data_IF_925506113704
#
_entry.id   IF_925506113704
#
_cell.length_a   1.000
_cell.length_b   1.000
_cell.length_c   1.000
_cell.angle_alpha   90.00
_cell.angle_beta   90.00
_cell.angle_gamma   90.00
#
_symmetry.space_group_name_H-M   'P 1'
#
loop_
_entity.id
_entity.type
_entity.pdbx_description
1 polymer ?
#
# COMPACT_ATOMS: atom_id res chain seq x y z
N UNK A 1 -12.89 32.04 44.26
CA UNK A 1 -13.62 31.49 43.24
C UNK A 1 -11.94 30.64 42.16
N UNK A 2 -12.12 29.25 42.33
CA UNK A 2 -11.34 28.59 41.45
C UNK A 2 -11.01 27.44 42.33
N UNK A 3 -12.53 26.14 41.97
CA UNK A 3 -12.31 25.03 42.08
C UNK A 3 -13.48 23.77 41.74
N UNK A 4 -14.51 24.60 40.42
CA UNK A 4 -14.90 24.03 39.92
C UNK A 4 -15.71 23.22 38.30
N UNK A 5 -13.83 23.56 38.23
CA UNK A 5 -13.59 23.43 36.49
C UNK A 5 -12.37 22.47 36.37
N UNK A 6 -12.37 21.79 37.65
CA UNK A 6 -11.09 20.68 37.58
C UNK A 6 -11.66 19.48 37.32
N UNK A 7 -13.04 18.34 37.39
CA UNK A 7 -14.01 17.61 37.14
C UNK A 7 -14.18 17.76 35.73
N UNK A 8 -14.48 18.53 35.34
CA UNK A 8 -15.04 18.57 34.01
C UNK A 8 -13.69 18.90 32.90
N UNK A 9 -12.38 18.95 32.76
CA UNK A 9 -11.88 18.93 32.15
C UNK A 9 -10.81 17.53 32.15
N UNK A 10 -11.23 16.90 33.30
CA UNK A 10 -10.63 15.15 33.30
C UNK A 10 -11.76 14.41 32.29
N UNK A 11 -12.98 14.26 32.88
CA UNK A 11 -13.63 13.50 32.10
C UNK A 11 -13.97 14.35 30.52
N UNK A 12 -13.79 14.99 30.12
CA UNK A 12 -13.29 15.83 28.50
C UNK A 12 -12.21 14.64 27.86
N UNK A 13 -10.60 15.20 29.15
CA UNK A 13 -9.83 14.42 28.65
C UNK A 13 -10.02 12.76 28.44
N UNK A 14 -10.80 12.43 29.39
CA UNK A 14 -10.44 10.59 29.57
C UNK A 14 -12.05 10.20 27.96
N UNK A 15 -12.91 11.07 27.82
CA UNK A 15 -13.78 10.85 26.79
C UNK A 15 -12.71 10.95 25.61
N UNK A 16 -12.18 12.31 25.15
CA UNK A 16 -11.16 12.10 24.07
C UNK A 16 -10.04 10.97 23.90
N UNK A 17 -9.43 10.27 24.83
CA UNK A 17 -8.72 9.57 25.12
C UNK A 17 -9.21 7.77 24.77
N UNK A 18 -10.42 7.99 25.13
CA UNK A 18 -11.81 6.80 24.41
C UNK A 18 -11.82 6.79 22.68
N UNK A 19 -12.20 7.95 22.52
CA UNK A 19 -12.05 8.05 21.17
C UNK A 19 -10.85 8.01 19.75
N UNK A 20 -9.94 8.25 20.77
CA UNK A 20 -8.60 8.64 19.80
C UNK A 20 -7.94 7.43 20.21
N UNK A 21 -8.58 6.38 21.02
CA UNK A 21 -8.04 5.26 21.08
C UNK A 21 -8.57 3.82 20.16
N UNK A 22 -9.36 4.56 19.88
CA UNK A 22 -10.60 3.42 18.65
C UNK A 22 -9.94 3.59 17.18
N UNK A 23 -9.41 5.08 17.03
CA UNK A 23 -9.32 5.37 15.70
C UNK A 23 -8.43 5.14 14.90
N UNK A 24 -7.70 3.75 15.16
CA UNK A 24 -6.17 3.26 14.47
C UNK A 24 -6.17 1.78 14.19
N UNK A 25 -7.43 1.25 14.74
CA UNK A 25 -7.86 -0.27 13.90
C UNK A 25 -7.76 -0.69 12.81
N UNK A 26 -7.26 -1.64 12.04
CA UNK A 26 -7.16 -2.65 10.82
C UNK A 26 -8.21 -3.56 11.36
N UNK A 27 -9.45 -2.61 11.37
CA UNK A 27 -10.56 -4.02 11.74
C UNK A 27 -11.66 -3.80 10.33
N UNK A 28 -12.53 -4.63 10.63
CA UNK A 28 -13.27 -4.66 9.64
C UNK A 28 -14.38 -2.83 9.52
N UNK A 29 -14.26 -2.15 8.50
CA UNK A 29 -14.81 -0.60 8.54
C UNK A 29 -13.62 0.33 8.72
N UNK A 30 -11.63 -0.51 8.68
CA UNK A 30 -11.04 0.53 9.05
C UNK A 30 -11.24 1.70 7.38
N UNK A 31 -10.73 2.83 6.89
CA UNK A 31 -11.28 3.39 6.08
C UNK A 31 -10.82 3.09 4.69
N UNK A 32 -11.33 3.02 4.12
CA UNK A 32 -11.17 2.41 2.58
C UNK A 32 -11.43 0.78 2.28
N UNK A 33 -11.38 0.21 3.41
CA UNK A 33 -12.03 -1.40 3.42
C UNK A 33 -13.47 -1.70 3.68
N UNK A 34 -14.07 -2.73 2.68
CA UNK A 34 -15.29 -2.77 2.89
C UNK A 34 -15.85 -4.49 2.15
N UNK A 35 -16.66 -4.78 2.53
CA UNK A 35 -17.53 -6.15 2.08
C UNK A 35 -16.89 -7.18 2.94
N UNK A 36 -16.19 -7.07 4.11
CA UNK A 36 -16.04 -8.37 5.04
C UNK A 36 -17.26 -8.43 5.58
N UNK A 37 -18.50 -7.75 5.89
CA UNK A 37 -19.76 -8.28 6.18
C UNK A 37 -20.41 -8.92 5.43
N UNK A 38 -20.39 -8.83 4.12
CA UNK A 38 -21.22 -9.30 2.59
C UNK A 38 -20.13 -10.89 2.96
N UNK A 39 -18.86 -10.98 2.76
CA UNK A 39 -18.04 -11.74 2.62
C UNK A 39 -17.49 -13.02 3.84
N UNK A 40 -18.52 -12.54 5.08
CA UNK A 40 -17.88 -13.25 6.24
C UNK A 40 -16.89 -13.22 6.92
N UNK A 41 -15.78 -12.49 5.77
CA UNK A 41 -14.67 -12.93 6.04
C UNK A 41 -13.63 -11.62 6.29
N UNK A 42 -12.79 -11.39 6.92
CA UNK A 42 -12.28 -10.17 7.33
C UNK A 42 -10.85 -10.21 6.95
N UNK A 43 -10.23 -9.97 5.27
CA UNK A 43 -9.21 -9.96 5.38
C UNK A 43 -8.50 -9.05 6.37
N UNK A 44 -6.98 -9.55 6.90
CA UNK A 44 -5.72 -8.27 7.44
C UNK A 44 -4.40 -8.55 7.18
N UNK A 45 -3.81 -7.67 6.35
CA UNK A 45 -2.74 -7.48 5.73
C UNK A 45 -1.84 -7.83 7.09
N UNK A 46 -1.21 -8.68 7.00
CA UNK A 46 0.57 -9.48 7.91
C UNK A 46 1.53 -8.97 7.72
N UNK A 47 2.09 -8.42 6.29
CA UNK A 47 2.70 -8.36 6.15
C UNK A 47 2.89 -7.39 4.26
N UNK A 48 3.70 -6.76 4.16
CA UNK A 48 3.97 -5.93 2.80
C UNK A 48 5.37 -5.56 2.24
N UNK A 49 6.01 -6.12 1.53
CA UNK A 49 7.26 -5.48 1.39
C UNK A 49 7.85 -5.24 0.03
N UNK A 50 8.50 -4.46 -0.63
CA UNK A 50 9.13 -3.72 -1.55
C UNK A 50 10.60 -4.92 -1.98
N UNK A 51 9.99 -4.84 -3.50
CA UNK A 51 11.09 -5.59 -4.02
C UNK A 51 11.36 -5.46 -5.75
N UNK A 52 12.89 -5.29 -5.46
CA UNK A 52 13.51 -4.47 -7.01
C UNK A 52 14.40 -5.70 -7.46
N UNK A 53 14.68 -5.35 -8.45
CA UNK A 53 15.42 -6.43 -9.41
C UNK A 53 16.94 -6.82 -8.50
N UNK A 54 16.97 -6.09 -7.65
CA UNK A 54 18.37 -6.25 -6.73
C UNK A 54 18.61 -6.37 -5.74
N UNK A 55 16.98 -6.40 -4.76
CA UNK A 55 16.85 -7.20 -3.66
C UNK A 55 15.43 -6.53 -2.89
N UNK A 56 15.44 -7.16 -2.40
CA UNK A 56 14.42 -7.08 -1.14
C UNK A 56 14.35 -6.08 -0.34
N UNK A 57 13.64 -4.98 -0.21
CA UNK A 57 13.98 -3.82 0.41
C UNK A 57 12.85 -3.84 1.84
N UNK A 58 12.43 -4.73 2.47
CA UNK A 58 11.19 -4.87 3.82
C UNK A 58 10.43 -3.95 3.02
N UNK A 59 10.51 -3.01 4.03
CA UNK A 59 9.81 -1.65 4.42
C UNK A 59 10.08 -0.60 3.80
N UNK A 60 11.24 -0.31 3.12
CA UNK A 60 12.28 0.46 2.60
C UNK A 60 11.60 0.84 1.24
N UNK A 61 10.84 1.62 0.98
CA UNK A 61 10.41 1.83 -0.66
C UNK A 61 11.14 3.07 -1.40
N UNK A 62 12.36 2.27 -1.86
CA UNK A 62 13.40 3.18 -2.30
C UNK A 62 13.25 2.60 -3.72
N UNK A 63 12.71 3.44 -4.60
CA UNK A 63 12.25 3.05 -6.31
C UNK A 63 13.69 4.13 -7.35
N UNK A 64 14.59 3.19 -7.62
CA UNK A 64 15.52 3.44 -8.28
C UNK A 64 15.21 4.33 -9.48
N UNK A 65 15.54 5.04 -10.28
CA UNK A 65 14.87 6.10 -10.98
C UNK A 65 15.62 5.94 -12.38
N UNK A 66 17.43 5.97 -12.48
CA UNK A 66 18.00 6.21 -13.53
C UNK A 66 19.08 4.98 -13.63
N UNK A 67 19.10 4.32 -15.13
CA UNK A 67 20.23 3.46 -15.12
C UNK A 67 21.32 3.94 -15.01
N UNK A 68 22.08 3.83 -14.42
CA UNK A 68 23.68 4.00 -14.58
C UNK A 68 24.62 2.81 -15.76
N UNK A 69 25.89 3.46 -15.68
CA UNK A 69 26.93 2.88 -16.06
C UNK A 69 28.03 2.11 -14.75
N UNK A 70 28.11 1.41 -14.49
CA UNK A 70 29.03 0.76 -13.64
C UNK A 70 30.32 0.90 -14.45
N UNK A 71 31.61 0.42 -13.03
CA UNK A 71 32.92 0.39 -13.41
C UNK A 71 33.03 -0.62 -14.01
N UNK A 72 33.60 -1.27 -15.16
CA UNK A 72 33.87 -1.55 -16.54
C UNK A 72 32.93 -1.42 -17.84
N UNK A 73 31.55 -0.71 -17.74
CA UNK A 73 31.01 -0.18 -18.80
C UNK A 73 29.97 -1.24 -18.78
N UNK A 74 29.62 -2.28 -17.40
CA UNK A 74 28.16 -2.62 -17.56
C UNK A 74 27.49 -1.83 -16.93
N UNK A 75 26.03 -2.21 -17.33
CA UNK A 75 24.88 -1.66 -16.96
C UNK A 75 24.47 -2.12 -15.63
N UNK A 76 23.94 -1.40 -14.57
CA UNK A 76 23.41 -2.00 -13.69
C UNK A 76 22.35 -2.29 -13.23
N UNK A 77 21.90 -3.40 -12.50
CA UNK A 77 21.03 -3.60 -12.36
C UNK A 77 19.59 -2.69 -12.42
N UNK A 78 18.48 -2.88 -13.10
CA UNK A 78 17.52 -1.77 -13.15
C UNK A 78 16.05 -2.53 -13.91
N UNK A 79 15.24 -1.87 -13.52
CA UNK A 79 14.19 -2.25 -13.83
C UNK A 79 12.63 -1.96 -13.21
N UNK A 80 11.83 -2.86 -12.80
CA UNK A 80 10.77 -2.88 -12.14
C UNK A 80 10.81 -3.01 -11.23
N UNK A 81 9.94 -2.45 -10.16
CA UNK A 81 9.68 -2.81 -8.72
C UNK A 81 8.02 -2.79 -8.13
N UNK A 82 8.23 -3.78 -7.15
CA UNK A 82 6.96 -5.16 -7.24
C UNK A 82 6.97 -4.50 -5.80
N UNK A 83 4.99 -4.95 -5.26
CA UNK A 83 5.64 -5.53 -4.07
C UNK A 83 5.20 -6.71 -3.75
N UNK A 84 5.00 -7.34 -2.67
CA UNK A 84 4.80 -8.36 -2.08
C UNK A 84 4.01 -8.42 -0.81
N UNK A 85 2.51 -8.79 -0.71
CA UNK A 85 1.75 -8.66 0.37
C UNK A 85 1.32 -10.11 0.34
N UNK A 86 0.96 -9.98 2.33
CA UNK A 86 0.37 -11.08 2.58
C UNK A 86 -0.56 -10.89 3.76
N UNK A 87 -1.73 -12.33 4.08
CA UNK A 87 -2.46 -11.84 4.53
C UNK A 87 -2.86 -12.69 5.79
N UNK A 88 -3.93 -12.63 6.56
CA UNK A 88 -4.88 -13.23 7.23
C UNK A 88 -5.87 -13.13 7.59
N UNK A 89 -7.08 -14.35 6.43
CA UNK A 89 -8.59 -14.19 6.94
C UNK A 89 -8.87 -14.28 8.03
N UNK A 90 -9.77 -13.68 8.91
CA UNK A 90 -10.98 -13.83 10.15
C UNK A 90 -12.48 -14.22 9.88
N UNK A 91 -12.58 -15.31 10.26
CA UNK A 91 -14.05 -15.29 10.29
C UNK A 91 -14.87 -13.74 10.76
N UNK A 92 -15.80 -13.66 10.89
CA UNK A 92 -16.73 -11.89 11.51
C UNK A 92 -18.00 -12.54 11.44
N UNK A 93 -18.48 -13.36 10.52
CA UNK A 93 -19.57 -13.93 10.23
C UNK A 93 -19.83 -15.44 10.43
N UNK A 94 -20.47 -15.85 11.52
CA UNK A 94 -20.22 -17.50 12.17
C UNK A 94 -21.40 -18.28 11.12
N UNK A 95 -22.25 -17.52 10.61
CA UNK A 95 -22.78 -18.12 9.77
C UNK A 95 -23.01 -18.40 8.27
N UNK A 96 -21.70 -17.90 7.43
CA UNK A 96 -20.69 -18.13 6.51
C UNK A 96 -20.49 -19.46 6.60
N UNK A 97 -19.80 -20.39 5.02
CA UNK A 97 -19.99 -21.78 5.03
C UNK A 97 -18.38 -21.73 5.16
N UNK A 98 -17.72 -23.06 6.17
CA UNK A 98 -16.29 -23.25 6.44
C UNK A 98 -16.00 -23.26 5.17
N UNK A 99 -16.39 -23.16 4.19
CA UNK A 99 -15.26 -22.75 2.74
C UNK A 99 -15.51 -21.82 1.91
N UNK A 100 -16.18 -21.07 2.66
CA UNK A 100 -16.06 -19.96 1.80
C UNK A 100 -14.69 -18.85 1.83
N UNK A 101 -13.90 -18.24 0.51
CA UNK A 101 -12.80 -18.43 0.68
C UNK A 101 -12.55 -16.67 -0.18
N UNK A 102 -11.83 -15.75 0.08
CA UNK A 102 -11.97 -14.57 -0.78
C UNK A 102 -10.78 -14.60 -1.90
N UNK A 103 -10.88 -14.17 -2.84
CA UNK A 103 -10.12 -13.72 -4.67
C UNK A 103 -9.52 -12.32 -4.51
N UNK A 104 -8.25 -12.51 -4.08
CA UNK A 104 -8.06 -10.65 -5.04
C UNK A 104 -7.91 -10.67 -6.45
N UNK A 105 -8.88 -9.83 -7.21
CA UNK A 105 -8.56 -9.74 -8.58
C UNK A 105 -8.08 -8.71 -9.29
N UNK A 106 -8.40 -7.46 -8.50
CA UNK A 106 -8.00 -6.23 -8.74
C UNK A 106 -6.72 -5.60 -8.00
N UNK A 107 -6.16 -4.39 -8.05
CA UNK A 107 -5.50 -3.96 -7.34
C UNK A 107 -5.41 -2.06 -8.22
N UNK A 108 -4.81 -1.17 -7.48
CA UNK A 108 -4.53 0.43 -7.97
C UNK A 108 -3.43 0.26 -7.03
N UNK A 109 -2.80 1.35 -7.37
CA UNK A 109 -1.30 1.70 -7.00
C UNK A 109 -1.22 3.13 -7.31
N UNK A 110 -1.73 4.37 -6.96
CA UNK A 110 -1.51 5.46 -6.98
C UNK A 110 -0.57 6.54 -6.00
N UNK A 111 -0.37 7.71 -6.54
CA UNK A 111 0.90 8.28 -5.58
C UNK A 111 0.07 9.85 -5.86
N UNK A 112 0.62 9.95 -4.90
CA UNK A 112 -0.03 11.43 -4.36
C UNK A 112 1.39 12.43 -4.03
N UNK A 113 1.95 13.31 -4.24
CA UNK A 113 3.23 14.24 -4.35
C UNK A 113 3.16 14.73 -2.36
N UNK A 114 3.97 14.46 -2.08
CA UNK A 114 4.68 15.00 -0.78
C UNK A 114 4.44 16.64 -0.87
N UNK A 115 5.89 17.08 -2.20
CA UNK A 115 5.96 18.64 -2.65
C UNK A 115 5.20 18.73 -3.99
N UNK A 116 4.23 19.60 -4.26
CA UNK A 116 3.19 19.91 -4.74
C UNK A 116 4.00 20.52 -6.62
N UNK A 117 5.31 20.74 -6.09
CA UNK A 117 5.99 20.65 -7.42
C UNK A 117 6.65 19.45 -8.24
N UNK A 118 6.74 18.30 -7.53
CA UNK A 118 7.26 16.91 -7.59
C UNK A 118 6.25 17.00 -9.14
N UNK A 119 6.37 16.38 -10.07
CA UNK A 119 5.57 15.05 -11.26
C UNK A 119 4.64 14.79 -11.12
N UNK A 120 3.23 14.62 -11.80
CA UNK A 120 2.18 13.51 -11.43
C UNK A 120 2.43 12.07 -12.38
N UNK A 121 2.42 11.00 -11.03
CA UNK A 121 2.92 9.73 -11.62
C UNK A 121 1.51 9.34 -11.97
N UNK A 122 1.45 8.45 -12.99
CA UNK A 122 0.07 7.88 -13.14
C UNK A 122 -0.10 6.88 -12.59
N UNK A 123 -1.66 6.45 -11.94
CA UNK A 123 -2.06 5.51 -11.28
C UNK A 123 -1.74 3.83 -11.90
N UNK A 124 -1.65 3.00 -11.50
CA UNK A 124 -1.38 1.71 -12.28
C UNK A 124 -3.03 1.10 -11.69
N UNK A 125 -3.17 0.70 -12.86
CA UNK A 125 -4.81 -0.22 -12.43
C UNK A 125 -5.09 -1.35 -13.04
N UNK A 126 -4.74 -2.56 -12.74
CA UNK A 126 -4.43 -3.85 -13.47
C UNK A 126 -5.24 -5.11 -12.09
N UNK A 127 -5.54 -6.16 -13.40
CA UNK A 127 -6.34 -7.40 -12.86
C UNK A 127 -5.14 -8.04 -12.02
N UNK A 128 -5.47 -9.21 -10.87
CA UNK A 128 -3.92 -9.90 -10.62
C UNK A 128 -3.87 -11.28 -11.43
N UNK A 129 -2.71 -11.39 -12.23
CA UNK A 129 -2.50 -12.54 -12.83
C UNK A 129 -2.40 -13.88 -11.42
N UNK A 130 -3.40 -13.96 -11.04
CA UNK A 130 -3.46 -15.07 -10.18
C UNK A 130 -4.75 -14.74 -9.14
N UNK A 131 -5.82 -15.24 -8.83
CA UNK A 131 -7.07 -14.99 -8.11
C UNK A 131 -6.13 -15.34 -6.46
N UNK A 132 -5.74 -14.27 -5.43
CA UNK A 132 -5.19 -15.04 -4.22
C UNK A 132 -6.61 -15.77 -3.55
N UNK A 133 -6.21 -17.02 -2.99
CA UNK A 133 -7.18 -17.40 -2.40
C UNK A 133 -6.53 -16.62 -0.49
N UNK A 134 -7.42 -16.01 -0.15
CA UNK A 134 -7.82 -15.96 1.44
C UNK A 134 -8.29 -16.81 1.93
N UNK A 135 -7.51 -17.73 2.77
CA UNK A 135 -8.67 -19.03 3.60
C UNK A 135 -8.61 -18.05 5.34
N UNK A 136 -9.38 -18.45 5.25
CA UNK A 136 -9.82 -17.89 7.19
C UNK A 136 -8.96 -18.79 8.10
N UNK A 137 -8.74 -18.22 8.97
CA UNK A 137 -7.37 -18.69 10.18
C UNK A 137 -6.25 -19.14 9.46
N UNK A 138 -6.01 -18.83 8.13
CA UNK A 138 -4.60 -18.85 7.70
C UNK A 138 -4.07 -17.61 7.40
N UNK A 139 -2.35 -17.90 7.43
CA UNK A 139 -2.08 -16.50 6.61
C UNK A 139 -1.31 -17.08 5.31
N UNK A 140 -2.39 -16.52 4.17
CA UNK A 140 -1.78 -16.56 2.65
C UNK A 140 -0.86 -15.27 2.32
N UNK A 141 0.15 -15.99 1.32
CA UNK A 141 1.03 -15.03 0.60
C UNK A 141 2.32 -15.57 0.46
N UNK A 142 3.32 -14.99 -0.13
CA UNK A 142 3.37 -13.91 -0.64
C UNK A 142 2.62 -13.57 -1.85
N UNK A 143 2.15 -12.30 -1.97
CA UNK A 143 1.13 -12.18 -3.57
C UNK A 143 2.37 -10.59 -3.70
N UNK A 144 2.35 -11.25 -5.17
CA UNK A 144 3.49 -10.01 -6.01
C UNK A 144 2.76 -9.51 -7.04
N UNK A 145 2.81 -8.11 -6.92
CA UNK A 145 2.38 -7.49 -8.14
C UNK A 145 3.52 -5.58 -8.12
N UNK A 146 2.39 -5.13 -9.26
CA UNK A 146 3.33 -4.47 -9.93
C UNK A 146 3.16 -3.18 -9.33
N UNK A 147 4.28 -2.48 -8.57
CA UNK A 147 4.23 -0.65 -7.41
C UNK A 147 4.77 0.27 -9.30
N UNK A 148 5.51 -0.12 -9.31
CA UNK A 148 6.81 0.68 -10.56
C UNK A 148 6.77 0.13 -11.76
N UNK A 149 6.80 0.54 -12.82
CA UNK A 149 7.11 -0.23 -14.13
C UNK A 149 8.19 1.23 -14.74
N UNK A 150 9.40 -0.07 -15.22
CA UNK A 150 10.41 0.72 -16.12
C UNK A 150 9.64 1.88 -17.31
N UNK A 151 8.75 1.22 -17.73
CA UNK A 151 8.54 2.47 -18.31
C UNK A 151 7.90 3.89 -17.64
N UNK A 152 7.22 3.35 -16.51
CA UNK A 152 6.71 5.00 -15.71
C UNK A 152 8.09 5.53 -15.09
N UNK A 153 9.63 4.58 -15.00
CA UNK A 153 10.54 5.72 -14.37
C UNK A 153 10.94 5.87 -15.71
N UNK A 154 11.05 6.10 -17.19
CA UNK A 154 11.40 6.56 -18.12
C UNK A 154 10.40 7.35 -18.73
N UNK A 155 8.92 7.62 -18.41
CA UNK A 155 8.09 8.42 -18.23
C UNK A 155 8.84 9.87 -17.52
N UNK A 156 8.80 9.21 -15.96
CA UNK A 156 9.27 10.48 -15.15
C UNK A 156 10.29 11.06 -15.55
N UNK A 157 11.78 10.71 -15.57
CA UNK A 157 12.51 10.82 -16.29
C UNK A 157 12.42 12.24 -17.29
N UNK A 158 11.31 11.57 -18.04
CA UNK A 158 11.61 12.75 -19.46
C UNK A 158 10.63 13.92 -18.77
N UNK A 159 9.24 13.77 -18.01
CA UNK A 159 8.80 14.69 -17.27
C UNK A 159 9.58 15.71 -16.15
N UNK A 160 10.93 15.07 -15.46
CA UNK A 160 11.69 15.73 -14.95
C UNK A 160 12.68 16.75 -16.01
N UNK A 161 12.68 16.02 -17.18
CA UNK A 161 13.36 16.87 -18.38
C UNK A 161 12.93 18.26 -18.59
N UNK A 162 11.55 18.19 -18.21
CA UNK A 162 10.72 19.08 -19.38
C UNK A 162 10.13 20.08 -18.03
N UNK A 163 10.65 20.04 -16.71
CA UNK A 163 10.31 20.97 -15.74
C UNK A 163 11.72 22.18 -15.69
N UNK A 164 11.33 23.35 -15.94
CA UNK A 164 12.36 24.52 -15.86
C UNK A 164 13.24 24.67 -14.35
N UNK A 165 12.61 23.92 -13.46
CA UNK A 165 13.34 23.84 -11.85
C UNK A 165 13.51 22.57 -11.66
N UNK A 166 14.83 22.11 -11.25
CA UNK A 166 15.23 20.93 -10.31
C UNK A 166 15.04 20.43 -9.92
N UNK A 167 13.98 19.73 -9.32
CA UNK A 167 13.73 19.28 -8.07
C UNK A 167 14.67 18.93 -7.39
N UNK A 168 14.32 18.53 -5.94
CA UNK A 168 14.96 18.43 -4.82
C UNK A 168 14.89 16.79 -4.99
N UNK A 169 15.93 15.87 -4.92
CA UNK A 169 15.57 14.44 -4.31
C UNK A 169 16.11 14.42 -3.13
N UNK A 170 15.40 13.25 -2.68
CA UNK A 170 14.31 12.40 -3.24
C UNK A 170 12.95 13.05 -3.72
N UNK A 171 12.90 12.58 -4.45
CA UNK A 171 11.06 12.74 -5.10
C UNK A 171 10.35 12.02 -4.13
N UNK A 172 9.56 12.27 -2.79
CA UNK A 172 8.94 11.94 -1.90
C UNK A 172 7.19 12.20 -2.23
N UNK A 173 6.91 10.73 -2.46
CA UNK A 173 5.45 10.58 -2.78
C UNK A 173 4.72 9.33 -1.73
N UNK A 174 3.46 9.80 -1.25
CA UNK A 174 2.67 9.36 -0.49
C UNK A 174 1.96 7.85 -1.86
N UNK A 175 2.18 6.74 -2.00
CA UNK A 175 2.06 5.82 -2.26
C UNK A 175 0.76 4.82 -1.84
N UNK A 176 -0.82 4.67 -2.16
CA UNK A 176 -1.48 4.22 -1.95
C UNK A 176 -1.87 2.81 -2.73
N UNK A 177 -2.22 1.63 -2.30
CA UNK A 177 -2.22 0.54 -2.74
C UNK A 177 -3.62 0.17 -2.29
N UNK A 178 -5.09 0.05 -3.09
CA UNK A 178 -5.96 -0.55 -2.65
C UNK A 178 -6.29 -2.19 -3.71
N UNK A 179 -6.80 -3.10 -2.74
CA UNK A 179 -6.94 -4.33 -3.66
C UNK A 179 -8.05 -5.27 -3.45
N UNK A 180 -8.62 -4.97 -4.73
CA UNK A 180 -10.34 -5.74 -4.89
C UNK A 180 -10.30 -7.24 -5.15
N UNK A 181 -11.33 -7.55 -4.66
CA UNK A 181 -11.90 -9.42 -4.89
C UNK A 181 -12.95 -9.28 -4.35
N UNK A 182 -13.32 -10.47 -5.01
CA UNK A 182 -14.72 -11.56 -4.88
C UNK A 182 -14.62 -12.45 -3.43
N UNK A 183 -15.58 -12.95 -3.40
CA UNK A 183 -15.65 -14.18 -2.38
C UNK A 183 -16.19 -15.48 -3.34
N UNK A 184 -16.13 -16.86 -3.18
CA UNK A 184 -16.99 -17.91 -4.02
C UNK A 184 -18.18 -17.80 -4.08
N UNK A 185 -19.46 -16.71 -3.66
CA UNK A 185 -20.08 -16.62 -4.02
C UNK A 185 -20.52 -14.84 -4.86
N UNK A 186 -19.34 -14.51 -5.16
CA UNK A 186 -19.20 -13.23 -6.26
C UNK A 186 -19.37 -12.02 -5.74
N UNK A 187 -19.70 -12.23 -3.73
CA UNK A 187 -19.65 -11.27 -2.91
C UNK A 187 -18.14 -9.79 -2.97
N UNK A 188 -18.19 -8.91 -2.91
CA UNK A 188 -16.85 -8.20 -3.79
C UNK A 188 -16.44 -7.62 -2.18
N UNK A 189 -15.03 -7.28 -1.95
CA UNK A 189 -14.54 -6.70 -0.62
C UNK A 189 -13.51 -6.04 -1.33
N UNK A 190 -13.06 -5.03 -0.48
CA UNK A 190 -11.94 -4.34 -0.98
C UNK A 190 -10.97 -4.14 0.42
N UNK A 191 -9.61 -3.99 0.34
CA UNK A 191 -8.59 -4.00 0.86
C UNK A 191 -7.33 -2.58 0.95
N UNK A 192 -7.48 -2.08 2.12
CA UNK A 192 -6.87 -0.64 1.62
C UNK A 192 -7.66 0.62 2.10
N UNK A 193 -6.91 1.82 2.07
CA UNK A 193 -6.40 1.92 1.22
C UNK A 193 -4.84 1.61 2.39
N UNK A 194 -3.44 1.10 1.76
CA UNK A 194 -2.52 0.58 2.38
C UNK A 194 -1.54 1.70 1.97
N UNK A 195 -1.21 2.46 2.94
CA UNK A 195 -0.44 4.25 2.91
C UNK A 195 1.61 3.91 3.20
N UNK A 196 2.33 4.13 2.02
CA UNK A 196 3.46 4.25 2.24
C UNK A 196 4.47 5.57 1.48
N UNK A 197 5.14 5.63 2.29
CA UNK A 197 6.05 6.97 1.95
C UNK A 197 7.27 6.15 0.74
N UNK A 198 7.43 6.35 -0.13
CA UNK A 198 8.18 5.93 -1.22
C UNK A 198 9.20 6.88 -1.43
N UNK A 199 10.27 6.96 -1.73
CA UNK A 199 11.69 7.52 -1.96
C UNK A 199 12.38 7.45 -3.36
N UNK A 200 11.65 8.42 -4.73
CA UNK A 200 12.29 8.21 -6.17
C UNK A 200 13.89 8.88 -6.18
N UNK A 201 14.91 8.33 -6.39
CA UNK A 201 16.12 9.23 -7.01
C UNK A 201 17.15 8.12 -7.52
N UNK A 202 17.71 8.51 -7.47
CA UNK A 202 19.11 7.48 -8.20
C UNK A 202 19.97 6.92 -6.81
N UNK A 203 19.78 5.51 -7.26
CA UNK A 203 20.34 5.17 -5.79
C UNK A 203 21.66 3.84 -6.19
N UNK A 204 22.37 4.24 -7.07
CA UNK A 204 23.10 3.57 -8.19
C UNK A 204 23.54 2.18 -7.66
N UNK A 205 22.94 1.05 -8.37
CA UNK A 205 22.95 -0.29 -8.01
C UNK A 205 24.12 -1.15 -8.07
N UNK A 206 25.23 -0.14 -9.04
CA UNK A 206 26.52 -1.22 -9.26
C UNK A 206 27.14 -1.45 -7.89
#
# INVERSE_FOLDING_TARGET
MRKKYLPFVTVCFLLAALFLGNCGGSGPGAPGSSGSEDTGILPTVTAITHNTVVSNQGDEWEIDLIQDVCTGGTLEKWGNDYAEISFTGQYVNPNVTSNNQLYVTNYTVSFLAVNPSNPTIPAIVAGSQGAITIVPNTTTGPFTFLVFSTGMKEQLVQDLNTINSVPSFPLQYNMEIVLYGQDNYGNSFTVGPIIRLINIQDYNNC
#
